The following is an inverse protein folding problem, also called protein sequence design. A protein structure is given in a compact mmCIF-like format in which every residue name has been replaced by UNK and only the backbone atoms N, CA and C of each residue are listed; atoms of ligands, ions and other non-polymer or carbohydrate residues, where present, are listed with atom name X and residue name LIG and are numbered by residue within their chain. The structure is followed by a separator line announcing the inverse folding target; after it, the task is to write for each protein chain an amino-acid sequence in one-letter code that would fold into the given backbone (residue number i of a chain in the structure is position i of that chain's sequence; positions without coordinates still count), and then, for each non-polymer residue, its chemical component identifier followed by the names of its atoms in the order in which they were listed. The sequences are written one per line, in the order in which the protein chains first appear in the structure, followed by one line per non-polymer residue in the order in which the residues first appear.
data_IF_841061916748
#
_entry.id   IF_841061916748
#
_cell.length_a   1.000
_cell.length_b   1.000
_cell.length_c   1.000
_cell.angle_alpha   90.00
_cell.angle_beta   90.00
_cell.angle_gamma   90.00
#
_symmetry.space_group_name_H-M   'P 1'
#
loop_
_entity.id
_entity.type
_entity.pdbx_description
1 polymer ?
#
# COMPACT_ATOMS: atom_id res chain seq x y z
N UNK A 1 5.33 8.42 13.80
CA UNK A 1 4.42 9.34 13.59
C UNK A 1 4.03 9.66 15.01
N UNK A 2 2.43 8.48 15.31
CA UNK A 2 1.69 8.76 16.44
C UNK A 2 1.82 8.88 17.70
N UNK A 3 3.57 8.37 18.54
CA UNK A 3 3.81 8.84 19.54
C UNK A 3 4.08 9.62 19.91
N UNK A 4 4.87 10.24 18.81
CA UNK A 4 5.47 12.02 18.99
C UNK A 4 4.30 12.66 18.42
N UNK A 5 3.32 12.65 18.00
CA UNK A 5 2.01 13.53 17.77
C UNK A 5 1.22 13.36 18.90
N UNK A 6 1.19 12.25 20.11
CA UNK A 6 0.93 12.50 21.04
C UNK A 6 1.58 13.07 21.93
N UNK A 7 2.93 12.57 21.92
CA UNK A 7 4.21 13.38 23.14
C UNK A 7 4.02 15.14 22.82
N UNK A 8 3.77 15.42 21.72
CA UNK A 8 4.00 16.92 21.72
C UNK A 8 2.28 17.46 21.55
N UNK A 9 1.40 16.72 21.72
CA UNK A 9 -0.19 17.17 22.69
C UNK A 9 0.04 17.22 23.94
N UNK A 10 0.99 16.17 25.00
CA UNK A 10 1.19 16.41 26.58
C UNK A 10 2.17 17.44 26.26
N UNK A 11 3.13 17.51 25.49
CA UNK A 11 3.76 18.61 26.32
C UNK A 11 3.34 20.31 25.78
N UNK A 12 2.69 20.15 25.06
CA UNK A 12 1.82 21.62 24.88
C UNK A 12 1.02 21.83 25.67
N UNK A 13 0.12 20.87 26.29
CA UNK A 13 -0.54 21.43 27.06
C UNK A 13 -0.08 21.20 28.59
N UNK A 14 0.96 20.50 29.04
CA UNK A 14 1.88 21.11 29.89
C UNK A 14 2.44 22.38 30.08
N UNK A 15 3.48 22.55 28.81
CA UNK A 15 3.38 24.44 28.77
C UNK A 15 2.41 25.51 29.15
N UNK A 16 1.18 24.86 28.68
CA UNK A 16 -0.02 26.46 28.64
C UNK A 16 -0.89 26.11 29.97
N UNK A 17 0.08 24.54 31.02
CA UNK A 17 -0.51 24.39 32.46
C UNK A 17 -1.79 23.96 32.31
N UNK A 18 -1.99 23.45 31.21
CA UNK A 18 -3.84 22.44 30.65
C UNK A 18 -3.87 21.25 30.90
N UNK A 19 -2.51 20.87 31.37
CA UNK A 19 -2.59 19.21 31.93
C UNK A 19 -3.13 18.85 32.93
N UNK A 20 -4.12 18.90 33.20
CA UNK A 20 -5.11 18.85 34.25
C UNK A 20 -6.47 18.47 33.76
N UNK A 21 -7.47 17.43 34.63
CA UNK A 21 -8.54 17.14 34.09
C UNK A 21 -9.74 17.90 34.94
N UNK A 22 -9.18 18.87 35.52
CA UNK A 22 -10.20 20.27 35.29
C UNK A 22 -10.18 21.02 33.85
N UNK A 23 -9.34 20.67 33.10
CA UNK A 23 -9.72 21.16 31.91
C UNK A 23 -10.45 20.10 30.82
N UNK A 24 -11.71 20.36 30.90
CA UNK A 24 -12.60 19.38 30.18
C UNK A 24 -12.07 19.53 28.16
N UNK A 25 -11.78 20.37 28.12
CA UNK A 25 -11.76 20.71 26.74
C UNK A 25 -10.01 20.15 26.11
N UNK A 26 -9.18 20.37 26.90
CA UNK A 26 -7.60 20.03 26.94
C UNK A 26 -7.79 18.34 26.99
N UNK A 27 -8.31 17.84 27.87
CA UNK A 27 -8.48 16.31 27.81
C UNK A 27 -9.20 15.57 27.07
N UNK A 28 -10.34 16.50 26.74
CA UNK A 28 -11.14 15.64 25.66
C UNK A 28 -10.50 15.34 24.35
N UNK A 29 -9.81 16.54 24.19
CA UNK A 29 -8.56 16.38 22.76
C UNK A 29 -7.49 15.51 23.20
N UNK A 30 -6.84 15.39 24.03
CA UNK A 30 -5.97 14.21 24.40
C UNK A 30 -6.79 12.55 24.13
N UNK A 31 -7.64 12.95 25.08
CA UNK A 31 -8.26 11.35 24.86
C UNK A 31 -8.65 11.08 23.21
N UNK A 32 -9.02 11.90 22.26
CA UNK A 32 -9.63 12.18 21.32
C UNK A 32 -8.51 11.34 20.18
N UNK A 33 -7.66 12.23 20.33
CA UNK A 33 -6.18 11.90 19.61
C UNK A 33 -5.34 10.36 20.20
N UNK A 34 -5.80 10.32 21.11
CA UNK A 34 -5.29 8.81 21.88
C UNK A 34 -6.30 7.87 21.20
N UNK A 35 -7.44 7.67 21.18
CA UNK A 35 -8.13 6.77 20.38
C UNK A 35 -8.06 6.55 18.91
N UNK A 36 -8.03 7.97 18.64
CA UNK A 36 -7.95 7.88 16.89
C UNK A 36 -6.21 6.85 16.40
N UNK A 37 -5.30 7.28 17.11
CA UNK A 37 -4.45 6.51 17.41
C UNK A 37 -4.11 5.24 17.52
N UNK A 38 -5.17 4.54 18.74
CA UNK A 38 -5.15 3.00 19.23
C UNK A 38 -4.46 3.31 20.46
N UNK A 39 -3.95 4.85 21.33
CA UNK A 39 -3.00 4.67 22.33
C UNK A 39 -3.71 4.51 23.34
N UNK A 40 -2.70 4.39 24.32
CA UNK A 40 -3.00 4.22 26.05
C UNK A 40 -2.08 5.31 26.34
N UNK A 41 -2.50 6.11 27.31
CA UNK A 41 -1.51 7.46 27.81
C UNK A 41 -1.59 7.33 29.45
N UNK A 42 -0.68 8.07 29.98
CA UNK A 42 -0.84 8.29 31.70
C UNK A 42 0.08 8.78 31.48
N UNK A 43 0.12 10.09 32.52
CA UNK A 43 0.63 11.53 32.75
C UNK A 43 0.73 11.41 34.32
N UNK A 44 1.74 11.81 35.10
CA UNK A 44 1.73 11.95 36.64
C UNK A 44 2.44 13.07 36.35
N UNK A 45 1.79 13.85 37.32
CA UNK A 45 2.22 14.90 38.14
C UNK A 45 3.20 14.70 39.44
N UNK A 46 4.16 15.29 39.60
CA UNK A 46 5.42 14.64 40.84
C UNK A 46 4.81 15.36 42.11
N UNK A 47 4.04 16.66 41.96
CA UNK A 47 4.15 17.41 42.79
C UNK A 47 3.01 16.64 44.03
N UNK A 48 1.41 16.99 43.16
CA UNK A 48 0.35 16.20 43.83
C UNK A 48 -0.10 15.03 43.35
N UNK A 49 1.01 14.07 42.54
CA UNK A 49 0.46 12.48 42.64
C UNK A 49 -0.57 12.47 41.65
N UNK A 50 -0.84 13.92 40.99
CA UNK A 50 -2.48 13.70 40.13
C UNK A 50 -2.23 12.85 38.71
N UNK A 51 -2.98 12.23 38.42
CA UNK A 51 -3.11 11.28 37.23
C UNK A 51 -3.83 11.56 36.11
N UNK A 52 -3.51 11.72 35.02
CA UNK A 52 -4.13 12.02 33.96
C UNK A 52 -4.42 10.47 33.03
N UNK A 53 -5.21 10.27 32.56
CA UNK A 53 -5.01 8.67 31.87
C UNK A 53 -6.53 8.60 31.07
N UNK A 54 -6.44 8.39 30.03
CA UNK A 54 -7.52 7.49 28.66
C UNK A 54 -7.78 6.18 29.02
N UNK A 55 -7.36 5.85 30.05
CA UNK A 55 -7.68 4.47 30.70
C UNK A 55 -8.81 4.01 31.83
N UNK A 56 -9.88 3.27 32.43
CA UNK A 56 -10.25 2.93 33.69
C UNK A 56 -9.53 2.44 34.45
N UNK A 57 -8.88 1.11 33.42
CA UNK A 57 -7.71 -0.15 34.41
C UNK A 57 -6.49 0.44 34.38
N UNK A 58 -5.63 0.87 35.01
CA UNK A 58 -4.38 1.76 35.15
C UNK A 58 -3.44 0.41 35.69
N UNK A 59 -3.98 -0.77 36.15
CA UNK A 59 -2.72 -1.44 36.92
C UNK A 59 -1.55 -1.11 36.41
N UNK A 60 -1.64 -2.06 35.07
CA UNK A 60 -0.16 -2.10 34.26
C UNK A 60 0.53 -1.16 33.74
N UNK A 61 -0.48 -0.24 33.43
CA UNK A 61 0.06 1.16 33.26
C UNK A 61 1.39 1.85 34.29
N UNK A 62 0.14 1.60 35.62
CA UNK A 62 1.32 2.00 37.40
C UNK A 62 2.38 1.86 37.42
N UNK A 63 2.04 0.24 36.91
CA UNK A 63 3.18 -0.63 37.09
C UNK A 63 4.26 -0.29 36.11
N UNK A 64 4.22 -0.36 35.14
CA UNK A 64 4.98 0.16 33.97
C UNK A 64 6.14 1.55 34.79
N UNK A 65 5.00 2.04 34.40
CA UNK A 65 5.78 3.92 35.26
C UNK A 65 6.45 3.37 36.57
N UNK A 66 5.98 2.82 37.42
CA UNK A 66 7.03 2.30 38.88
C UNK A 66 8.00 2.34 38.32
N UNK A 67 8.04 1.22 37.67
CA UNK A 67 9.29 0.01 36.91
C UNK A 67 10.45 1.60 36.36
N UNK A 68 9.75 2.07 35.53
CA UNK A 68 10.30 3.23 35.20
C UNK A 68 11.17 4.28 36.54
N UNK A 69 10.06 4.48 37.34
CA UNK A 69 10.81 5.34 38.35
C UNK A 69 11.73 5.04 39.19
N UNK A 70 11.46 3.81 39.47
CA UNK A 70 12.43 2.72 39.96
C UNK A 70 13.79 2.27 39.56
N UNK A 71 13.84 3.18 37.99
CA UNK A 71 15.00 2.77 37.14
C UNK A 71 15.27 1.38 37.10
N UNK A 72 13.95 0.06 36.88
CA UNK A 72 13.91 -0.94 37.00
C UNK A 72 13.89 -1.33 35.50
N UNK A 73 14.74 -1.40 34.92
CA UNK A 73 14.45 -2.13 33.27
C UNK A 73 14.15 -3.24 32.99
N UNK A 74 13.14 -4.04 33.00
CA UNK A 74 12.68 -5.25 32.70
C UNK A 74 13.03 -5.85 31.58
N UNK A 75 14.23 -7.27 31.65
CA UNK A 75 15.05 -7.98 31.52
C UNK A 75 14.72 -8.35 29.87
N UNK A 76 13.65 -7.71 29.10
CA UNK A 76 12.83 -8.12 28.03
C UNK A 76 12.57 -7.15 27.43
N UNK A 77 13.41 -5.54 27.60
CA UNK A 77 12.71 -4.63 27.15
C UNK A 77 14.20 -4.44 26.18
N UNK A 78 13.83 -4.30 24.67
CA UNK A 78 14.72 -3.65 24.06
C UNK A 78 14.09 -2.48 23.69
N UNK A 79 15.37 -1.18 23.59
CA UNK A 79 15.41 0.03 23.49
C UNK A 79 15.16 0.34 22.17
N UNK A 80 14.38 0.77 21.67
CA UNK A 80 14.11 1.30 19.74
C UNK A 80 14.70 2.50 20.11
N UNK A 81 14.02 3.72 20.57
CA UNK A 81 15.29 5.27 20.39
C UNK A 81 15.09 5.57 21.75
N UNK A 82 16.01 6.26 22.43
CA UNK A 82 16.57 6.45 23.46
C UNK A 82 17.26 8.45 23.28
N UNK A 83 15.95 8.93 24.35
CA UNK A 83 16.90 10.92 23.99
C UNK A 83 16.91 11.04 25.44
N UNK A 84 17.22 12.76 25.26
CA UNK A 84 17.51 13.03 27.00
C UNK A 84 15.93 13.26 27.20
N UNK A 85 14.98 13.65 26.49
CA UNK A 85 13.49 13.71 27.21
C UNK A 85 12.58 12.49 27.17
N UNK A 86 12.92 11.16 25.88
CA UNK A 86 12.04 10.10 26.08
C UNK A 86 12.74 8.86 25.90
N UNK A 87 12.46 7.68 26.01
CA UNK A 87 12.76 6.32 25.59
C UNK A 87 11.42 5.67 24.91
N UNK A 88 11.92 5.26 23.53
CA UNK A 88 10.74 3.86 23.28
C UNK A 88 11.57 2.61 23.24
N UNK A 89 10.61 2.03 23.56
CA UNK A 89 10.87 0.56 23.89
C UNK A 89 10.19 -0.23 23.36
N UNK A 90 10.54 -1.54 23.13
CA UNK A 90 9.91 -2.50 22.56
C UNK A 90 9.36 -3.94 24.49
N UNK A 91 8.05 -3.43 24.52
CA UNK A 91 7.60 -4.57 25.98
C UNK A 91 6.77 -5.74 25.87
N UNK A 92 7.51 -6.43 26.48
CA UNK A 92 6.72 -8.14 26.50
C UNK A 92 5.70 -7.82 27.99
N UNK A 93 4.22 -7.49 27.83
CA UNK A 93 3.45 -7.64 28.83
C UNK A 93 3.61 -8.89 29.51
N UNK A 94 3.09 -9.05 30.79
CA UNK A 94 3.10 -10.09 31.61
C UNK A 94 2.04 -11.02 31.53
N UNK A 95 0.63 -10.54 30.68
CA UNK A 95 -0.27 -11.15 30.24
C UNK A 95 0.27 -11.37 28.88
N UNK A 96 0.35 -13.30 28.73
CA UNK A 96 -0.04 -13.97 28.25
C UNK A 96 0.37 -14.05 26.80
N UNK A 97 1.33 -13.42 26.14
CA UNK A 97 2.35 -12.85 25.32
C UNK A 97 1.79 -11.66 24.25
N UNK A 98 1.03 -10.69 24.76
CA UNK A 98 0.95 -9.53 23.93
C UNK A 98 2.27 -8.61 24.23
N UNK A 99 2.32 -8.27 23.07
CA UNK A 99 4.11 -7.29 22.64
C UNK A 99 3.24 -5.69 22.97
N UNK A 100 3.77 -4.91 23.54
CA UNK A 100 3.47 -3.36 23.37
C UNK A 100 4.79 -2.81 22.76
N UNK A 101 4.20 -1.59 22.14
CA UNK A 101 5.30 -0.93 21.39
C UNK A 101 5.41 0.89 22.96
N UNK A 102 6.07 0.88 23.69
CA UNK A 102 6.13 2.08 24.95
C UNK A 102 7.10 2.91 24.74
N UNK A 103 6.32 4.27 25.22
CA UNK A 103 7.21 5.36 25.07
C UNK A 103 7.20 5.93 26.40
N UNK A 104 8.25 6.50 26.81
CA UNK A 104 8.14 6.99 28.22
C UNK A 104 9.34 7.90 28.73
N UNK A 105 9.21 8.87 29.31
CA UNK A 105 9.97 9.85 29.62
C UNK A 105 9.67 10.69 31.00
N UNK A 106 9.79 12.29 30.44
CA UNK A 106 9.53 13.58 31.65
C UNK A 106 8.71 14.29 30.37
N UNK A 107 7.89 14.77 30.87
CA UNK A 107 7.20 16.36 30.45
C UNK A 107 8.02 17.39 31.54
N UNK A 108 8.71 18.72 30.77
CA UNK A 108 9.05 19.54 31.75
C UNK A 108 9.77 19.22 33.61
N UNK A 109 9.61 19.82 34.18
CA UNK A 109 10.23 19.45 35.18
C UNK A 109 9.20 18.62 36.18
N UNK A 110 7.84 18.57 36.44
CA UNK A 110 6.96 18.39 36.93
C UNK A 110 6.01 16.92 36.24
N UNK A 111 6.45 16.56 35.28
CA UNK A 111 5.29 15.04 34.97
C UNK A 111 6.09 14.42 34.46
N UNK A 112 5.62 12.99 34.61
CA UNK A 112 6.70 11.64 33.89
C UNK A 112 4.85 11.28 32.77
N UNK A 113 5.63 11.04 31.77
CA UNK A 113 4.30 10.26 31.16
C UNK A 113 4.47 8.81 30.67
N UNK A 114 3.58 8.12 30.54
CA UNK A 114 4.21 6.77 29.36
C UNK A 114 3.15 6.57 28.60
N UNK A 115 3.05 6.28 27.32
CA UNK A 115 2.59 6.58 25.92
C UNK A 115 2.47 5.18 25.63
N UNK A 116 1.67 3.69 25.16
CA UNK A 116 1.55 2.75 25.02
C UNK A 116 0.63 2.23 24.04
N UNK A 117 0.76 1.41 23.66
CA UNK A 117 0.15 0.56 21.86
C UNK A 117 0.44 -0.48 22.31
N UNK A 118 -0.18 -1.29 21.54
CA UNK A 118 -0.41 -2.84 21.65
C UNK A 118 0.18 -3.00 20.02
N UNK A 119 1.37 -4.19 19.82
CA UNK A 119 1.76 -4.32 18.61
C UNK A 119 0.98 -5.36 17.93
N UNK A 120 0.03 -6.14 18.57
CA UNK A 120 -1.21 -6.84 17.93
C UNK A 120 -1.97 -5.91 16.84
N UNK A 121 -2.25 -5.02 17.20
CA UNK A 121 -3.47 -4.15 16.79
C UNK A 121 -2.75 -3.89 15.34
N UNK A 122 -1.30 -3.87 16.04
CA UNK A 122 -0.63 -2.61 14.25
C UNK A 122 -0.24 -3.84 13.22
N UNK A 123 -0.25 -5.37 13.98
CA UNK A 123 0.06 -6.90 12.58
C UNK A 123 -1.44 -7.08 12.32
N UNK A 124 -2.53 -6.80 12.85
CA UNK A 124 -3.92 -7.06 12.25
C UNK A 124 -4.45 -6.11 11.18
N UNK A 125 -3.67 -5.01 11.38
CA UNK A 125 -4.16 -3.52 10.38
C UNK A 125 -3.04 -4.25 9.00
N UNK A 126 -1.95 -4.32 9.34
CA UNK A 126 -1.01 -4.74 8.26
C UNK A 126 -1.58 -6.29 7.81
N UNK A 127 -1.47 -6.84 8.31
CA UNK A 127 -2.42 -8.48 7.52
C UNK A 127 -3.77 -8.22 6.87
N UNK A 128 -4.53 -6.78 7.08
CA UNK A 128 -5.93 -6.80 6.70
C UNK A 128 -5.48 -5.70 5.37
N UNK A 129 -4.67 -5.19 5.85
CA UNK A 129 -4.19 -4.67 4.07
C UNK A 129 -3.47 -5.39 3.41
N UNK A 130 -2.71 -6.51 3.63
CA UNK A 130 -1.94 -7.48 2.65
C UNK A 130 -3.03 -8.28 1.90
N UNK A 131 -3.72 -8.78 2.75
CA UNK A 131 -4.85 -9.28 2.00
C UNK A 131 -5.39 -8.55 1.17
N UNK A 132 -6.07 -7.50 1.08
CA UNK A 132 -6.31 -6.55 0.50
C UNK A 132 -5.71 -6.74 -1.12
N UNK A 133 -4.32 -6.09 -0.44
CA UNK A 133 -3.63 -5.81 -1.60
C UNK A 133 -3.29 -7.43 -2.52
N UNK A 134 -3.00 -8.44 -2.03
CA UNK A 134 -3.18 -9.38 -2.80
C UNK A 134 -4.48 -9.69 -4.07
N UNK A 135 -5.72 -9.46 -3.29
CA UNK A 135 -6.58 -9.61 -3.81
C UNK A 135 -6.86 -8.60 -5.41
N UNK A 136 -6.48 -7.43 -4.94
CA UNK A 136 -6.05 -6.62 -5.97
C UNK A 136 -5.29 -7.05 -7.10
N UNK A 137 -3.83 -7.47 -7.00
CA UNK A 137 -2.88 -8.02 -7.35
C UNK A 137 -3.24 -8.62 -8.26
N UNK A 138 -4.11 -9.92 -7.44
CA UNK A 138 -4.53 -11.32 -8.48
C UNK A 138 -5.59 -10.92 -9.81
N UNK A 139 -6.08 -10.10 -9.31
CA UNK A 139 -7.27 -9.06 -10.39
C UNK A 139 -6.81 -8.37 -11.29
N UNK A 140 -5.53 -7.66 -11.11
CA UNK A 140 -4.62 -6.77 -12.04
C UNK A 140 -3.97 -8.30 -12.80
N UNK A 141 -3.55 -9.28 -12.57
CA UNK A 141 -2.52 -9.94 -13.06
C UNK A 141 -3.76 -10.93 -14.05
N UNK A 142 -5.35 -11.35 -13.60
CA UNK A 142 -6.37 -11.74 -14.59
C UNK A 142 -6.51 -10.79 -16.34
N UNK A 143 -6.96 -9.93 -15.42
CA UNK A 143 -6.96 -8.73 -16.53
C UNK A 143 -5.96 -8.72 -17.42
N UNK A 144 -4.69 -8.15 -16.73
CA UNK A 144 -3.50 -8.19 -17.71
C UNK A 144 -3.32 -9.57 -18.88
N UNK A 145 -3.92 -10.54 -18.28
CA UNK A 145 -3.41 -11.93 -19.25
C UNK A 145 -4.36 -11.69 -19.99
N UNK A 146 -5.52 -11.31 -19.88
CA UNK A 146 -7.28 -11.35 -20.57
C UNK A 146 -6.60 -10.21 -21.30
N UNK A 147 -6.72 -9.11 -21.31
CA UNK A 147 -5.66 -7.84 -22.32
C UNK A 147 -4.93 -8.82 -23.37
N UNK A 148 -3.81 -9.24 -23.00
CA UNK A 148 -2.94 -9.39 -24.04
C UNK A 148 -3.51 -10.63 -24.91
N UNK A 149 -4.60 -11.79 -24.79
CA UNK A 149 -5.19 -12.73 -25.63
C UNK A 149 -5.66 -11.65 -26.33
N UNK A 150 -6.57 -10.55 -25.61
CA UNK A 150 -7.61 -10.35 -26.57
C UNK A 150 -6.86 -9.50 -28.04
N UNK A 151 -6.00 -8.49 -27.12
CA UNK A 151 -4.98 -7.89 -28.37
C UNK A 151 -3.77 -9.24 -29.03
N UNK A 152 -3.15 -9.81 -29.08
CA UNK A 152 -2.09 -10.80 -29.74
C UNK A 152 -3.93 -11.31 -31.16
N UNK A 153 -4.72 -11.96 -30.29
CA UNK A 153 -5.84 -12.48 -31.30
C UNK A 153 -6.76 -11.27 -32.54
N UNK A 154 -6.71 -10.01 -31.70
CA UNK A 154 -7.40 -8.81 -32.72
C UNK A 154 -6.34 -7.60 -33.39
N UNK A 155 -5.30 -7.56 -32.87
CA UNK A 155 -3.97 -7.44 -33.99
C UNK A 155 -2.89 -7.88 -34.56
N UNK A 156 -2.23 -8.88 -33.71
CA UNK A 156 -1.11 -9.05 -34.04
C UNK A 156 -1.10 -10.38 -34.93
N UNK A 157 -2.55 -11.45 -34.20
CA UNK A 157 -2.82 -11.93 -35.69
C UNK A 157 -2.94 -11.76 -37.06
N UNK A 158 -3.94 -10.85 -37.28
CA UNK A 158 -4.05 -10.57 -38.58
C UNK A 158 -3.04 -9.87 -39.26
N UNK A 159 -1.85 -9.19 -38.27
CA UNK A 159 -0.96 -8.45 -38.53
C UNK A 159 0.11 -9.21 -39.79
N UNK A 160 0.26 -10.72 -38.89
CA UNK A 160 1.32 -11.77 -38.95
C UNK A 160 0.39 -12.61 -40.16
N UNK A 161 -0.65 -12.77 -40.77
CA UNK A 161 -1.59 -13.31 -41.83
C UNK A 161 -0.87 -12.22 -42.87
N UNK A 162 -1.38 -10.82 -42.84
CA UNK A 162 -0.74 -9.86 -44.07
C UNK A 162 0.67 -10.42 -44.34
N UNK A 163 1.82 -10.17 -43.83
CA UNK A 163 2.78 -10.04 -43.43
C UNK A 163 3.36 -11.12 -44.67
N UNK A 164 2.75 -12.71 -44.17
CA UNK A 164 2.55 -13.91 -44.82
C UNK A 164 2.58 -13.74 -46.13
N UNK A 165 1.28 -13.33 -46.35
CA UNK A 165 0.54 -13.42 -47.74
C UNK A 165 1.44 -12.26 -48.62
N UNK A 166 2.00 -11.11 -47.84
CA UNK A 166 2.92 -9.93 -48.78
C UNK A 166 4.22 -10.39 -48.81
N UNK A 167 5.08 -11.70 -48.19
CA UNK A 167 5.90 -12.68 -48.83
C UNK A 167 5.80 -13.63 -49.52
N UNK A 168 4.15 -14.53 -49.75
CA UNK A 168 3.80 -15.13 -50.68
C UNK A 168 3.61 -14.29 -52.02
N UNK A 169 3.30 -13.01 -52.05
CA UNK A 169 2.75 -12.22 -53.22
C UNK A 169 4.70 -12.04 -54.04
N UNK A 170 5.78 -11.95 -53.22
CA UNK A 170 6.65 -11.53 -53.83
C UNK A 170 7.87 -13.26 -53.79
N UNK A 171 6.99 -14.18 -54.38
CA UNK A 171 7.02 -15.28 -54.72
C UNK A 171 6.52 -15.52 -56.15
N UNK A 172 5.65 -14.92 -56.28
CA UNK A 172 4.12 -14.78 -57.41
C UNK A 172 3.51 -15.64 -57.12
N UNK A 173 3.35 -15.96 -55.93
CA UNK A 173 1.90 -16.98 -55.21
C UNK A 173 0.78 -15.78 -55.10
N UNK A 174 -0.04 -16.09 -55.74
CA UNK A 174 -1.00 -14.90 -55.79
C UNK A 174 -2.31 -15.38 -55.21
N UNK A 175 -2.51 -16.70 -55.23
CA UNK A 175 -3.62 -17.90 -54.77
C UNK A 175 -3.91 -17.38 -53.43
N UNK A 176 -2.57 -17.30 -52.34
CA UNK A 176 -3.14 -16.47 -51.24
C UNK A 176 -3.83 -15.18 -50.67
N UNK A 177 -5.09 -15.51 -49.82
CA UNK A 177 -5.96 -14.51 -49.67
C UNK A 177 -6.00 -13.88 -48.39
N UNK A 178 -5.98 -13.04 -47.88
CA UNK A 178 -6.78 -13.32 -46.32
C UNK A 178 -7.65 -12.96 -46.10
N UNK A 179 -7.71 -13.84 -45.19
CA UNK A 179 -9.07 -14.28 -44.60
C UNK A 179 -9.78 -13.77 -43.11
N UNK A 180 -8.83 -13.66 -42.02
CA UNK A 180 -9.04 -13.32 -41.05
C UNK A 180 -9.57 -11.85 -40.85
N UNK A 181 -10.75 -11.57 -41.73
CA UNK A 181 -11.23 -10.40 -41.78
C UNK A 181 -12.62 -10.18 -40.43
N UNK A 182 -12.39 -8.83 -40.23
CA UNK A 182 -12.82 -8.23 -38.72
C UNK A 182 -13.86 -6.70 -39.54
N UNK A 183 -14.66 -5.81 -39.26
CA UNK A 183 -15.34 -5.04 -39.18
C UNK A 183 -14.52 -3.73 -38.68
N UNK A 184 -12.84 -3.66 -38.62
CA UNK A 184 -12.38 -3.20 -38.21
C UNK A 184 -11.24 -2.40 -39.94
N UNK A 185 -10.44 -1.36 -39.12
CA UNK A 185 -9.07 -0.91 -39.99
C UNK A 185 -7.93 -2.01 -40.81
N UNK A 186 -7.94 -2.91 -39.82
CA UNK A 186 -7.24 -4.53 -40.19
C UNK A 186 -7.80 -5.29 -41.10
N UNK A 187 -9.22 -5.43 -41.14
CA UNK A 187 -10.25 -5.95 -42.11
C UNK A 187 -10.41 -5.45 -43.48
N UNK A 188 -10.54 -4.04 -43.72
CA UNK A 188 -10.00 -3.02 -44.60
C UNK A 188 -8.43 -3.24 -45.48
N UNK A 189 -7.31 -2.96 -44.25
CA UNK A 189 -6.41 -3.70 -44.84
C UNK A 189 -6.54 -4.72 -45.75
N UNK A 190 -6.80 -5.64 -45.53
CA UNK A 190 -6.96 -7.37 -45.70
C UNK A 190 -7.47 -7.22 -46.97
N UNK A 191 -8.83 -6.75 -47.08
CA UNK A 191 -9.70 -6.70 -48.31
C UNK A 191 -8.35 -5.81 -49.54
N UNK A 192 -7.89 -4.62 -49.01
CA UNK A 192 -7.43 -3.64 -50.00
C UNK A 192 -6.52 -4.59 -50.55
N UNK A 193 -5.66 -5.61 -49.80
CA UNK A 193 -4.55 -6.28 -50.07
C UNK A 193 -5.26 -7.38 -51.15
N UNK A 194 -6.07 -8.25 -50.30
CA UNK A 194 -6.88 -8.87 -52.07
C UNK A 194 -7.09 -8.53 -52.98
N UNK A 195 -7.41 -7.19 -52.98
CA UNK A 195 -7.83 -6.88 -54.55
C UNK A 195 -6.40 -6.26 -54.98
N UNK A 196 -5.66 -5.70 -54.18
CA UNK A 196 -4.00 -5.64 -55.02
C UNK A 196 -3.59 -6.96 -55.76
N UNK A 197 -3.97 -7.80 -54.86
CA UNK A 197 -3.13 -9.43 -55.16
C UNK A 197 -3.51 -9.62 -56.59
N UNK A 198 -5.04 -9.77 -56.98
CA UNK A 198 -5.52 -10.16 -57.97
C UNK A 198 -5.65 -9.15 -59.41
N UNK A 199 -5.35 -7.42 -59.02
CA UNK A 199 -4.97 -7.15 -59.65
C UNK A 199 -3.56 -7.26 -60.35
N UNK A 200 -2.44 -7.79 -59.51
CA UNK A 200 -1.00 -8.05 -59.98
C UNK A 200 -1.28 -9.10 -60.86
N UNK A 201 -1.97 -9.92 -60.08
CA UNK A 201 -2.24 -11.31 -60.97
C UNK A 201 -2.52 -11.14 -62.26
N UNK A 202 -3.64 -10.83 -62.64
CA UNK A 202 -4.00 -10.40 -63.99
C UNK A 202 -3.44 -9.84 -65.12
N UNK A 203 -2.87 -8.46 -64.29
CA UNK A 203 -1.60 -7.45 -64.85
C UNK A 203 -0.08 -8.82 -65.73
N UNK A 204 0.04 -9.48 -64.40
CA UNK A 204 1.10 -10.78 -64.81
C UNK A 204 1.05 -11.39 -65.97
N UNK A 205 -0.51 -11.85 -65.34
CA UNK A 205 -1.27 -12.81 -66.91
C UNK A 205 -1.02 -12.14 -68.62
N UNK A 206 -1.51 -11.36 -68.25
CA UNK A 206 -1.87 -10.30 -69.88
C UNK A 206 -0.09 -10.06 -70.02
N UNK A 207 0.69 -9.72 -69.46
CA UNK A 207 1.82 -9.53 -70.06
C UNK A 207 2.46 -10.88 -70.17
N UNK A 208 1.90 -12.23 -69.49
CA UNK A 208 2.90 -13.31 -69.99
C UNK A 208 1.97 -13.48 -71.93
N UNK A 209 0.75 -13.57 -71.68
CA UNK A 209 -0.24 -13.57 -73.08
C UNK A 209 1.06 -12.71 -73.86
N UNK A 210 0.64 -11.93 -73.64
CA UNK A 210 1.33 -10.75 -74.57
C UNK A 210 2.71 -11.27 -75.10
N UNK A 211 3.70 -11.38 -74.40
CA UNK A 211 5.05 -11.85 -74.99
C UNK A 211 4.96 -13.31 -75.93
N UNK A 212 4.21 -14.29 -74.99
CA UNK A 212 4.41 -15.33 -75.46
C UNK A 212 3.17 -15.42 -77.06
N UNK A 213 2.70 -14.00 -77.74
CA UNK A 213 2.19 -13.93 -78.98
C UNK A 213 2.92 -13.09 -80.21
N UNK A 214 4.46 -12.82 -79.41
CA UNK A 214 5.47 -12.35 -80.39
C UNK A 214 6.39 -13.23 -80.86
#
# INVERSE_FOLDING_TARGET
AKFISMYEALLDAEQNDELDTSDEETYSELVRLAEKNNLFFLAVNLKDQKLITNVQHTMDLQQNLDAFMLNRTEKNDRTLKKTDEYELTETRGKEAGTEYLMMRGTLGSNYIFLIQSPIESIQQSVALSNKFLIVVELIVLVVGIWMVWFFSKRLTEPLRELAGLSEKMAELDFDAKYTSGGDNEIGVLGENFNRMSEKLESTISELKKANNSL
#
